data_IF_977800498374
#
_entry.id   IF_977800498374
#
_cell.length_a   1.000
_cell.length_b   1.000
_cell.length_c   1.000
_cell.angle_alpha   90.00
_cell.angle_beta   90.00
_cell.angle_gamma   90.00
#
_symmetry.space_group_name_H-M   'P 1'
#
loop_
_entity.id
_entity.type
_entity.pdbx_description
1 polymer ?
#
# COMPACT_ATOMS: atom_id res chain seq x y z
N UNK A 1 -29.51 26.96 6.08
CA UNK A 1 -28.73 25.48 5.85
C UNK A 1 -29.08 24.30 4.77
N UNK A 2 -28.80 25.09 3.29
CA UNK A 2 -29.26 24.22 2.33
C UNK A 2 -28.34 22.86 1.91
N UNK A 3 -29.17 21.58 1.92
CA UNK A 3 -28.35 20.62 1.72
C UNK A 3 -28.25 20.40 0.21
N UNK A 4 -27.12 20.43 0.09
CA UNK A 4 -26.49 20.37 -1.26
C UNK A 4 -26.78 18.44 -1.63
N UNK A 5 -27.69 17.83 -2.14
CA UNK A 5 -27.58 16.39 -2.38
C UNK A 5 -27.37 16.74 -3.98
N UNK A 6 -25.66 16.11 -3.84
CA UNK A 6 -24.92 15.91 -5.45
C UNK A 6 -25.85 14.62 -5.75
N UNK A 7 -25.96 14.73 -7.29
CA UNK A 7 -26.77 13.25 -7.46
C UNK A 7 -25.45 12.55 -8.05
N UNK A 8 -25.43 11.41 -7.53
CA UNK A 8 -25.13 9.84 -7.93
C UNK A 8 -25.41 9.75 -9.21
N UNK A 9 -24.63 10.01 -10.43
CA UNK A 9 -25.08 9.02 -11.95
C UNK A 9 -24.55 7.92 -11.64
N UNK A 10 -26.14 6.98 -11.79
CA UNK A 10 -26.27 5.90 -11.52
C UNK A 10 -26.43 5.22 -12.96
N UNK A 11 -24.53 4.77 -13.78
CA UNK A 11 -24.53 4.77 -14.59
C UNK A 11 -25.02 2.81 -15.14
N UNK A 12 -26.40 3.02 -15.71
CA UNK A 12 -26.98 1.73 -16.14
C UNK A 12 -26.30 0.70 -16.85
N UNK A 13 -26.69 -0.58 -16.16
CA UNK A 13 -26.83 -1.81 -17.19
C UNK A 13 -28.17 -2.89 -16.07
N UNK A 14 -28.84 -2.95 -16.72
CA UNK A 14 -29.83 -4.03 -16.72
C UNK A 14 -29.87 -4.64 -18.42
N UNK A 15 -29.54 -6.05 -18.61
CA UNK A 15 -30.89 -7.19 -18.89
C UNK A 15 -30.95 -8.36 -18.13
N UNK A 16 -31.94 -8.49 -17.97
CA UNK A 16 -32.24 -10.19 -17.14
C UNK A 16 -31.67 -11.02 -17.96
N UNK A 17 -31.22 -12.08 -17.80
CA UNK A 17 -31.94 -13.62 -18.10
C UNK A 17 -31.56 -15.02 -17.12
N UNK A 18 -32.22 -15.67 -16.83
CA UNK A 18 -32.18 -17.29 -16.41
C UNK A 18 -31.56 -18.38 -16.68
N UNK A 19 -30.88 -18.75 -16.03
CA UNK A 19 -30.08 -19.89 -16.83
C UNK A 19 -29.90 -21.06 -15.74
N UNK A 20 -31.29 -22.18 -15.91
CA UNK A 20 -31.06 -23.33 -15.51
C UNK A 20 -30.02 -24.12 -14.59
N UNK A 21 -30.46 -24.75 -13.53
CA UNK A 21 -30.03 -26.09 -12.54
C UNK A 21 -29.18 -26.98 -13.61
N UNK A 22 -27.80 -27.47 -13.49
CA UNK A 22 -27.41 -28.74 -13.44
C UNK A 22 -26.56 -29.49 -12.57
N UNK A 23 -27.09 -30.36 -12.02
CA UNK A 23 -26.46 -31.18 -10.91
C UNK A 23 -25.82 -31.79 -11.53
N UNK A 24 -24.61 -31.92 -11.17
CA UNK A 24 -23.45 -33.06 -11.93
C UNK A 24 -23.02 -33.85 -10.50
N UNK A 25 -23.25 -35.31 -10.33
CA UNK A 25 -22.75 -36.20 -9.21
C UNK A 25 -21.10 -36.71 -9.17
N UNK A 26 -20.90 -36.61 -8.35
CA UNK A 26 -19.63 -37.68 -8.19
C UNK A 26 -19.24 -39.13 -8.55
N UNK A 27 -17.90 -39.19 -8.97
CA UNK A 27 -17.62 -40.41 -9.03
C UNK A 27 -15.88 -40.65 -9.90
N UNK A 28 -15.05 -40.30 -9.86
CA UNK A 28 -14.42 -41.63 -8.44
C UNK A 28 -12.93 -41.07 -8.37
N UNK A 29 -11.67 -41.79 -7.65
CA UNK A 29 -10.97 -42.45 -6.92
C UNK A 29 -9.75 -42.69 -8.39
N UNK A 30 -8.73 -41.93 -7.25
CA UNK A 30 -7.25 -43.01 -7.49
C UNK A 30 -6.31 -43.14 -8.18
N UNK A 31 -5.40 -42.55 -8.23
CA UNK A 31 -3.84 -42.86 -8.35
C UNK A 31 -3.01 -41.77 -8.00
N UNK A 32 -1.61 -41.60 -7.35
CA UNK A 32 -0.61 -43.08 -6.77
C UNK A 32 0.21 -42.28 -6.14
N UNK A 33 0.67 -42.98 -4.77
CA UNK A 33 1.38 -42.15 -4.13
C UNK A 33 2.53 -42.89 -4.58
N UNK A 34 3.71 -42.02 -5.01
CA UNK A 34 5.06 -42.37 -5.48
C UNK A 34 6.68 -41.86 -4.40
N UNK A 35 7.11 -42.79 -3.32
CA UNK A 35 8.28 -42.04 -2.38
C UNK A 35 8.81 -41.26 -3.46
N UNK A 36 9.89 -40.60 -2.03
CA UNK A 36 11.36 -40.13 -2.29
C UNK A 36 12.32 -40.43 -2.99
N UNK A 37 13.47 -40.88 -3.64
CA UNK A 37 14.39 -40.81 -4.23
C UNK A 37 15.47 -39.80 -3.48
N UNK A 38 16.07 -39.82 -2.57
CA UNK A 38 17.43 -39.44 -1.82
C UNK A 38 18.49 -39.51 -3.21
N UNK A 39 18.99 -38.41 -3.42
CA UNK A 39 20.63 -39.04 -3.36
C UNK A 39 21.76 -37.89 -3.29
N UNK A 40 22.51 -38.32 -2.29
CA UNK A 40 23.64 -36.99 -1.71
C UNK A 40 24.63 -36.89 -2.28
N UNK A 41 25.22 -35.75 -2.43
CA UNK A 41 26.47 -34.72 -2.47
C UNK A 41 27.34 -35.94 -3.59
N UNK A 42 28.68 -34.95 -4.08
CA UNK A 42 29.50 -33.77 -3.18
C UNK A 42 30.18 -33.03 -4.02
N UNK A 43 30.30 -31.50 -3.71
CA UNK A 43 31.58 -30.54 -3.47
C UNK A 43 32.20 -30.72 -4.72
N UNK A 44 32.60 -29.22 -5.20
CA UNK A 44 33.75 -28.37 -4.97
C UNK A 44 33.28 -26.79 -5.43
N UNK A 45 33.33 -25.88 -5.09
CA UNK A 45 34.66 -25.21 -4.76
C UNK A 45 35.23 -24.17 -6.23
N UNK A 46 35.12 -22.61 -5.53
CA UNK A 46 35.41 -21.33 -6.14
C UNK A 46 36.51 -21.49 -7.66
N UNK A 47 36.02 -20.31 -8.18
CA UNK A 47 36.87 -19.36 -8.58
C UNK A 47 36.32 -18.11 -8.99
N UNK A 48 37.05 -17.10 -8.63
CA UNK A 48 36.84 -15.55 -8.68
C UNK A 48 37.25 -15.15 -10.02
N UNK A 49 36.47 -14.08 -11.00
CA UNK A 49 37.50 -12.83 -10.99
C UNK A 49 36.27 -11.74 -11.72
N UNK A 50 37.05 -10.79 -11.86
CA UNK A 50 36.12 -9.53 -12.12
C UNK A 50 36.14 -8.57 -13.17
N UNK A 51 35.31 -8.35 -14.21
CA UNK A 51 35.46 -7.47 -14.95
C UNK A 51 33.84 -6.35 -15.56
N UNK A 52 33.97 -5.56 -14.23
CA UNK A 52 34.26 -3.95 -15.10
C UNK A 52 33.73 -3.63 -16.39
N UNK A 53 32.83 -3.12 -16.83
CA UNK A 53 32.78 -1.86 -17.33
C UNK A 53 31.71 -0.98 -16.98
N UNK A 54 31.77 0.10 -16.50
CA UNK A 54 30.92 1.53 -16.30
C UNK A 54 29.63 1.78 -17.51
N UNK A 55 28.64 2.40 -16.73
CA UNK A 55 27.82 2.98 -17.13
C UNK A 55 27.03 3.51 -15.70
N UNK A 56 27.49 4.94 -15.90
CA UNK A 56 26.89 6.35 -14.95
C UNK A 56 25.25 6.07 -15.30
N UNK A 57 24.10 5.26 -13.78
CA UNK A 57 22.69 6.05 -13.83
C UNK A 57 22.01 5.53 -12.59
N UNK A 58 21.58 6.13 -12.29
CA UNK A 58 21.33 7.62 -11.43
C UNK A 58 21.82 7.24 -10.01
N UNK A 59 22.70 8.39 -9.37
CA UNK A 59 22.86 8.22 -7.73
C UNK A 59 21.38 8.29 -7.29
N UNK A 60 20.64 7.26 -6.95
CA UNK A 60 19.73 7.06 -5.89
C UNK A 60 19.97 7.68 -4.64
N UNK A 61 19.62 9.53 -4.58
CA UNK A 61 19.31 10.37 -3.31
C UNK A 61 18.33 9.88 -2.32
N UNK A 62 18.62 8.91 -1.58
CA UNK A 62 18.13 8.06 -0.79
C UNK A 62 18.16 9.30 0.10
N UNK A 63 16.91 9.88 0.87
CA UNK A 63 17.00 10.81 1.84
C UNK A 63 17.87 10.37 3.12
N UNK A 64 18.69 11.81 3.61
CA UNK A 64 19.79 10.95 5.13
C UNK A 64 18.67 10.47 5.73
N UNK A 65 18.90 9.60 6.47
CA UNK A 65 18.30 9.38 8.20
C UNK A 65 17.81 10.54 9.10
N UNK A 66 16.64 11.67 9.23
CA UNK A 66 17.37 12.20 10.32
C UNK A 66 17.32 11.34 11.43
N UNK A 67 18.15 12.20 12.25
CA UNK A 67 18.33 11.37 13.77
C UNK A 67 17.17 11.43 14.48
N UNK A 68 15.87 11.37 14.30
CA UNK A 68 14.76 11.68 15.48
C UNK A 68 14.43 9.90 15.81
N UNK A 69 14.09 9.62 16.24
CA UNK A 69 13.42 8.55 17.10
C UNK A 69 11.96 8.46 16.34
N UNK A 70 12.07 7.15 15.55
CA UNK A 70 10.67 7.06 14.78
C UNK A 70 9.73 6.76 15.42
N UNK A 71 9.19 7.10 15.26
CA UNK A 71 7.01 7.24 15.44
C UNK A 71 6.73 5.66 15.40
N UNK A 72 6.14 4.78 16.15
CA UNK A 72 5.82 3.36 15.88
C UNK A 72 4.33 3.64 16.51
N UNK A 73 3.62 3.25 15.44
CA UNK A 73 2.19 2.60 16.06
C UNK A 73 2.48 0.69 15.72
N UNK A 74 1.56 0.23 17.14
CA UNK A 74 1.28 -1.50 16.71
C UNK A 74 0.55 -1.33 17.66
N UNK A 75 -1.15 -2.61 16.92
CA UNK A 75 -1.93 -3.18 17.89
C UNK A 75 -3.16 -3.35 16.70
N UNK A 76 -3.84 -4.32 16.76
CA UNK A 76 -4.96 -4.47 15.64
C UNK A 76 -5.96 -3.62 16.22
N UNK A 77 -6.74 -3.20 14.83
CA UNK A 77 -8.42 -2.33 15.39
C UNK A 77 -7.98 -1.09 16.12
N UNK A 78 -6.75 -0.71 16.04
CA UNK A 78 -6.35 0.83 17.54
C UNK A 78 -6.52 1.65 16.29
N UNK A 79 -7.36 2.63 17.35
CA UNK A 79 -7.55 4.43 16.34
C UNK A 79 -6.01 5.56 17.56
N UNK A 80 -5.15 6.09 16.32
CA UNK A 80 -4.09 6.98 16.87
C UNK A 80 -4.22 8.37 16.56
N UNK A 81 -3.40 9.19 16.50
CA UNK A 81 -3.43 10.16 16.44
C UNK A 81 -2.00 11.22 16.75
N UNK A 82 -0.93 11.51 15.57
CA UNK A 82 -0.03 11.90 16.49
C UNK A 82 0.52 13.11 15.34
N UNK A 83 1.55 14.18 15.89
CA UNK A 83 2.05 14.74 15.01
C UNK A 83 3.97 14.18 14.86
N UNK A 84 3.82 13.85 13.33
CA UNK A 84 5.04 13.15 12.87
C UNK A 84 6.42 14.54 12.30
N UNK A 85 6.16 15.47 12.40
CA UNK A 85 6.89 16.49 12.17
C UNK A 85 8.50 16.24 12.12
N UNK A 86 9.35 15.77 11.25
CA UNK A 86 10.36 16.03 10.44
C UNK A 86 11.21 14.50 11.68
N UNK A 87 9.86 13.12 11.62
CA UNK A 87 9.86 12.09 12.65
C UNK A 87 9.61 11.20 10.70
N UNK A 88 10.53 10.06 10.84
CA UNK A 88 9.72 8.53 10.14
C UNK A 88 8.82 7.78 11.20
N UNK A 89 7.83 7.74 10.34
CA UNK A 89 6.36 6.74 10.88
C UNK A 89 6.48 5.35 10.73
N UNK A 90 6.37 4.31 11.46
CA UNK A 90 5.76 3.16 11.95
C UNK A 90 4.72 2.33 11.53
N UNK A 91 3.73 2.19 10.90
CA UNK A 91 2.44 1.56 11.62
C UNK A 91 2.55 0.02 11.15
N UNK A 92 2.41 -0.58 12.28
CA UNK A 92 2.74 -2.12 12.30
C UNK A 92 0.87 -2.89 13.05
N UNK A 93 -0.49 -2.52 12.16
CA UNK A 93 -1.32 -3.17 12.80
C UNK A 93 -2.05 -3.60 11.44
N UNK A 94 -3.15 -4.61 12.31
CA UNK A 94 -4.17 -4.57 11.13
C UNK A 94 -5.66 -4.12 11.38
N UNK A 95 -6.73 -3.45 10.46
CA UNK A 95 -7.19 -2.63 10.78
C UNK A 95 -7.44 -1.39 11.66
N UNK A 96 -6.26 -0.86 11.62
CA UNK A 96 -5.74 0.56 12.28
C UNK A 96 -6.25 1.47 11.85
N UNK A 97 -6.61 2.16 12.70
CA UNK A 97 -7.10 3.93 11.92
C UNK A 97 -6.06 4.94 12.13
N UNK A 98 -5.07 5.47 11.58
CA UNK A 98 -4.21 6.50 12.07
C UNK A 98 -4.23 8.11 11.16
N UNK A 99 -4.08 9.09 12.53
CA UNK A 99 -4.12 9.97 12.12
C UNK A 99 -2.64 10.88 11.84
N UNK A 100 -2.09 11.59 11.31
CA UNK A 100 -0.63 12.30 11.13
C UNK A 100 -0.64 13.55 10.50
N UNK A 101 0.01 14.25 11.44
CA UNK A 101 -0.10 15.56 11.80
C UNK A 101 1.18 16.21 11.37
N UNK A 102 1.58 17.05 10.65
CA UNK A 102 3.32 18.05 10.17
C UNK A 102 3.67 16.98 9.38
N UNK A 103 4.58 17.11 9.07
CA UNK A 103 5.52 16.87 7.35
C UNK A 103 5.95 15.99 8.41
N UNK A 104 6.13 14.64 7.95
CA UNK A 104 6.21 13.30 7.95
C UNK A 104 7.60 13.23 7.02
N UNK A 105 8.12 12.19 7.68
CA UNK A 105 9.45 11.73 6.81
C UNK A 105 9.15 10.84 5.48
N UNK A 106 9.44 9.44 6.22
CA UNK A 106 9.40 8.74 5.76
C UNK A 106 8.10 7.90 6.68
N UNK A 107 6.85 7.42 5.89
CA UNK A 107 5.96 6.06 6.25
C UNK A 107 5.54 5.12 5.72
N UNK A 108 5.66 4.33 6.90
CA UNK A 108 5.46 3.05 6.51
C UNK A 108 4.60 2.46 7.25
N UNK A 109 3.88 1.87 5.96
CA UNK A 109 2.28 1.11 6.66
C UNK A 109 3.00 -0.44 6.15
N UNK A 110 2.49 -1.32 7.73
CA UNK A 110 2.68 -3.18 7.73
C UNK A 110 1.41 -3.66 8.17
N UNK A 111 0.60 -4.91 7.12
CA UNK A 111 -0.04 -5.18 8.04
C UNK A 111 -1.41 -4.91 7.02
N UNK A 112 -2.59 -4.94 7.45
CA UNK A 112 -3.58 -5.30 6.54
C UNK A 112 -5.01 -4.31 6.75
N UNK A 113 -5.58 -3.75 6.11
CA UNK A 113 -6.68 -2.68 6.12
C UNK A 113 -7.15 -2.02 6.88
N UNK A 114 -5.94 -1.28 7.02
CA UNK A 114 -5.56 0.13 7.55
C UNK A 114 -5.89 1.19 6.79
N UNK A 115 -6.77 2.28 7.48
CA UNK A 115 -7.20 3.22 7.08
C UNK A 115 -6.31 4.40 7.71
N UNK A 116 -5.37 5.52 6.91
CA UNK A 116 -4.59 6.27 7.30
C UNK A 116 -4.69 7.59 6.33
N UNK A 117 -4.69 8.32 7.13
CA UNK A 117 -4.59 9.96 7.17
C UNK A 117 -3.46 10.75 7.48
N UNK A 118 -2.71 11.34 6.46
CA UNK A 118 -1.49 11.97 6.52
C UNK A 118 -1.43 13.42 5.99
N UNK A 119 -0.84 14.63 6.93
CA UNK A 119 -1.24 15.92 5.67
C UNK A 119 -0.11 16.13 5.19
N UNK A 120 1.32 15.57 5.25
CA UNK A 120 2.30 15.91 4.08
C UNK A 120 3.75 14.16 4.67
N UNK A 121 4.16 14.11 3.89
CA UNK A 121 5.09 12.71 3.95
C UNK A 121 6.14 13.13 2.97
N UNK A 122 7.68 12.64 3.50
CA UNK A 122 8.53 12.45 2.12
C UNK A 122 8.67 11.18 0.96
N UNK A 123 8.12 10.51 1.96
CA UNK A 123 7.63 9.03 1.05
C UNK A 123 6.66 8.34 2.03
N UNK A 124 5.55 7.84 0.72
CA UNK A 124 4.66 6.33 1.98
C UNK A 124 5.25 5.07 0.98
N UNK A 125 5.61 4.57 2.31
CA UNK A 125 6.16 2.97 1.48
C UNK A 125 4.59 2.06 2.35
N UNK A 126 3.91 1.19 1.76
CA UNK A 126 2.76 -0.02 1.90
C UNK A 126 3.53 -1.13 1.72
N UNK A 127 3.68 -1.71 2.45
CA UNK A 127 3.46 -3.13 2.52
C UNK A 127 2.40 -3.93 3.58
N UNK A 128 1.52 -4.55 2.70
CA UNK A 128 0.40 -5.79 3.38
C UNK A 128 -1.01 -5.31 2.32
N UNK A 129 -1.86 -5.65 2.52
CA UNK A 129 -2.90 -6.06 1.38
C UNK A 129 -4.07 -4.87 2.50
N UNK A 130 -4.92 -4.38 1.04
CA UNK A 130 -6.48 -3.76 1.85
C UNK A 130 -6.34 -2.26 2.48
N UNK A 131 -4.80 -1.99 2.52
CA UNK A 131 -4.77 -0.77 3.46
C UNK A 131 -5.63 0.36 2.38
N UNK A 132 -6.12 1.48 2.80
CA UNK A 132 -6.46 2.85 2.62
C UNK A 132 -5.92 3.87 2.87
N UNK A 133 -5.37 5.00 1.94
CA UNK A 133 -4.09 6.16 2.69
C UNK A 133 -4.36 7.38 1.92
N UNK A 134 -4.66 8.06 2.40
CA UNK A 134 -4.98 9.10 2.30
C UNK A 134 -3.78 10.36 2.31
N UNK A 135 -2.77 10.96 1.84
CA UNK A 135 -2.08 11.71 2.00
C UNK A 135 -2.28 13.21 1.25
N UNK A 136 -1.85 14.12 1.97
CA UNK A 136 -2.15 16.03 1.31
C UNK A 136 -1.20 16.18 0.25
N UNK A 137 -0.23 16.06 1.05
CA UNK A 137 1.43 16.23 0.19
C UNK A 137 2.13 15.25 0.04
N UNK A 138 2.80 14.72 -0.91
CA UNK A 138 3.49 13.26 -1.10
C UNK A 138 4.59 13.77 -2.06
N UNK A 139 5.98 13.19 -1.73
CA UNK A 139 7.05 13.23 -2.49
C UNK A 139 7.05 11.56 -3.35
N UNK A 140 6.75 10.88 -2.75
CA UNK A 140 6.75 9.48 -3.31
C UNK A 140 6.21 8.41 -2.72
N UNK A 141 5.38 7.19 -3.67
CA UNK A 141 4.53 6.45 -3.23
C UNK A 141 5.02 4.97 -3.49
N UNK A 142 5.37 4.31 -2.68
CA UNK A 142 5.87 2.67 -3.13
C UNK A 142 4.43 2.03 -2.79
N UNK A 143 4.44 1.06 -2.97
CA UNK A 143 3.10 0.09 -2.77
C UNK A 143 3.37 -1.61 -3.03
N UNK A 144 3.70 -2.42 -1.85
CA UNK A 144 3.94 -3.63 -1.94
C UNK A 144 2.58 -4.12 -1.44
N UNK A 145 1.90 -5.32 -2.14
CA UNK A 145 1.16 -6.34 -1.97
C UNK A 145 -0.30 -5.56 -2.89
N UNK A 146 -1.29 -6.63 -2.25
CA UNK A 146 -2.79 -6.19 -3.00
C UNK A 146 -4.12 -4.91 -2.50
N UNK A 147 -4.69 -4.71 -3.63
CA UNK A 147 -5.97 -4.44 -3.28
C UNK A 147 -5.78 -2.79 -2.30
N UNK A 148 -4.31 -2.37 -2.71
CA UNK A 148 -4.11 -0.65 -1.18
C UNK A 148 -4.48 0.19 -2.40
N UNK A 149 -5.42 1.28 -1.93
CA UNK A 149 -6.18 2.27 -2.16
C UNK A 149 -5.29 3.77 -1.48
N UNK A 150 -4.45 4.05 -2.37
CA UNK A 150 -3.78 5.48 -2.37
C UNK A 150 -4.34 7.01 -3.04
N UNK A 151 -4.74 7.57 -1.92
CA UNK A 151 -5.13 8.74 -2.70
C UNK A 151 -4.99 10.03 -1.68
N UNK A 152 -4.54 11.17 -3.14
CA UNK A 152 -3.03 11.77 -2.89
C UNK A 152 -3.51 13.42 -3.64
N UNK A 153 -3.45 14.34 -2.74
CA UNK A 153 -4.05 15.59 -3.17
C UNK A 153 -3.03 16.31 -4.10
N UNK A 154 -1.54 16.60 -3.34
CA UNK A 154 -0.61 17.29 -4.57
C UNK A 154 0.26 16.83 -4.40
N UNK A 155 1.25 16.52 -5.45
CA UNK A 155 2.94 16.25 -4.97
C UNK A 155 3.32 17.16 -4.44
N UNK A 156 4.98 16.79 -3.71
CA UNK A 156 6.02 17.57 -3.09
C UNK A 156 6.84 18.75 -3.83
N UNK A 157 7.19 17.85 -5.38
CA UNK A 157 7.88 18.49 -6.26
C UNK A 157 6.96 18.10 -7.60
N UNK A 158 7.07 19.16 -8.69
CA UNK A 158 5.96 18.51 -9.65
C UNK A 158 5.12 18.13 -10.16
N UNK A 159 4.40 17.94 -10.86
CA UNK A 159 2.86 17.86 -11.37
C UNK A 159 2.20 16.80 -10.34
N UNK A 160 3.10 15.40 -10.64
CA UNK A 160 2.72 14.34 -9.67
C UNK A 160 4.11 13.58 -8.68
N UNK A 161 4.09 13.08 -8.17
CA UNK A 161 5.11 12.50 -6.88
C UNK A 161 5.73 11.29 -7.59
N UNK A 162 6.84 10.56 -7.11
CA UNK A 162 6.99 8.94 -7.66
C UNK A 162 5.93 8.06 -7.08
N UNK A 163 6.09 7.04 -8.16
CA UNK A 163 5.31 6.21 -7.83
C UNK A 163 5.52 4.54 -8.33
N UNK A 164 5.87 4.27 -7.23
CA UNK A 164 6.37 2.66 -7.62
C UNK A 164 5.54 1.32 -7.33
N UNK A 165 4.46 1.05 -8.07
CA UNK A 165 3.89 0.01 -7.87
C UNK A 165 4.30 -1.46 -7.90
N UNK A 166 4.82 -2.25 -7.42
CA UNK A 166 5.29 -3.49 -7.27
C UNK A 166 4.09 -4.69 -7.16
N UNK A 167 2.85 -4.70 -6.56
CA UNK A 167 1.56 -4.94 -6.41
C UNK A 167 0.83 -5.37 -7.49
N UNK A 168 -0.26 -6.16 -7.18
CA UNK A 168 -1.54 -6.39 -7.70
C UNK A 168 -2.90 -5.56 -7.61
N UNK A 169 -3.41 -4.81 -8.43
CA UNK A 169 -4.99 -4.73 -8.24
C UNK A 169 -4.75 -3.13 -7.38
N UNK A 170 -3.40 -2.47 -7.00
CA UNK A 170 -3.85 -1.51 -5.93
C UNK A 170 -4.08 -0.11 -7.28
N UNK A 171 -4.79 0.74 -6.70
CA UNK A 171 -5.12 2.34 -6.86
C UNK A 171 -4.53 3.45 -6.19
N UNK A 172 -3.82 3.62 -7.24
CA UNK A 172 -3.12 5.40 -6.63
C UNK A 172 -3.61 7.02 -7.25
N UNK A 173 -4.51 7.45 -6.84
CA UNK A 173 -5.51 8.48 -7.37
C UNK A 173 -5.04 9.82 -7.12
N UNK A 174 -4.93 10.68 -7.86
CA UNK A 174 -5.43 12.06 -7.24
C UNK A 174 -6.69 12.52 -7.33
N UNK A 175 -6.59 12.93 -6.00
CA UNK A 175 -7.61 13.56 -5.54
C UNK A 175 -8.21 15.04 -5.12
N UNK A 176 -9.35 15.45 -5.07
CA UNK A 176 -9.14 16.75 -4.34
C UNK A 176 -9.25 17.06 -3.10
N UNK A 177 -9.15 18.42 -2.41
CA UNK A 177 -8.50 19.07 -0.93
C UNK A 177 -10.11 17.95 -0.47
N UNK A 178 -11.12 18.00 -1.05
CA UNK A 178 -12.62 17.86 -0.33
C UNK A 178 -12.82 16.63 0.22
N UNK A 179 -12.32 15.48 -0.96
CA UNK A 179 -12.33 14.10 -0.86
C UNK A 179 -11.47 13.46 0.25
N UNK A 180 -10.23 14.36 0.61
CA UNK A 180 -9.48 14.40 1.65
C UNK A 180 -9.79 14.78 3.02
N UNK A 181 -10.42 15.73 3.00
CA UNK A 181 -11.09 16.24 4.48
C UNK A 181 -12.51 14.99 4.89
N UNK A 182 -12.95 14.56 3.88
CA UNK A 182 -14.02 13.26 3.72
C UNK A 182 -13.56 12.16 4.64
N UNK A 183 -12.71 11.54 4.02
CA UNK A 183 -11.49 10.40 4.51
C UNK A 183 -11.12 10.70 6.20
N UNK A 184 -10.83 12.05 6.24
CA UNK A 184 -10.22 12.62 7.29
C UNK A 184 -11.33 12.35 8.77
N UNK A 185 -12.64 12.91 8.26
CA UNK A 185 -14.09 13.16 9.10
C UNK A 185 -14.48 11.35 9.34
N UNK A 186 -14.41 10.89 8.58
CA UNK A 186 -14.65 9.42 8.58
C UNK A 186 -13.97 8.59 9.85
N UNK A 187 -12.51 8.88 9.52
CA UNK A 187 -11.76 8.16 10.93
C UNK A 187 -11.76 8.71 12.13
N UNK A 188 -12.26 9.86 12.32
CA UNK A 188 -12.29 10.76 13.46
C UNK A 188 -13.94 10.82 13.77
N UNK A 189 -14.60 10.42 13.70
CA UNK A 189 -16.00 10.25 13.63
C UNK A 189 -16.90 9.13 14.35
#
# INVERSE_FOLDING_TARGET
MTKVLIPMCISKLVPATVVALALVTTVGCSAEVTAPATETAPSAAQTAEAADTGAEGPSSSAPAPSDATPLRFTGDAASHSADCTGRDVSVEADTGDVVLKGDCGTITVKGNANSIVVESAEAVNIKGDTNEVAVRIVGAISVEGMTNSVYWVHAASGEQPEVNDAGDVNEVTQVKRAQYEETLETIQG
#
